data_IF_047412787797
#
_entry.id   IF_047412787797
#
_cell.length_a   1.000
_cell.length_b   1.000
_cell.length_c   1.000
_cell.angle_alpha   90.00
_cell.angle_beta   90.00
_cell.angle_gamma   90.00
#
_symmetry.space_group_name_H-M   'P 1'
#
loop_
_entity.id
_entity.type
_entity.pdbx_description
1 polymer ?
#
# COMPACT_ATOMS: atom_id res chain seq x y z
N UNK A 1 6.00 33.76 22.52
CA UNK A 1 6.57 32.41 23.42
C UNK A 1 5.45 31.04 22.42
N UNK A 2 4.30 31.64 22.28
CA UNK A 2 2.87 30.65 22.00
C UNK A 2 3.18 30.58 20.08
N UNK A 3 4.10 31.89 19.61
CA UNK A 3 4.12 31.65 18.00
C UNK A 3 5.01 30.92 17.79
N UNK A 4 6.19 30.27 18.61
CA UNK A 4 7.14 29.40 18.49
C UNK A 4 6.88 28.22 18.51
N UNK A 5 6.09 28.00 19.13
CA UNK A 5 5.65 26.39 19.27
C UNK A 5 4.19 25.92 17.90
N UNK A 6 3.77 26.79 17.53
CA UNK A 6 3.14 26.97 16.06
C UNK A 6 4.36 26.67 15.04
N UNK A 7 4.86 27.15 14.74
CA UNK A 7 5.70 27.11 13.90
C UNK A 7 6.26 26.04 13.25
N UNK A 8 6.73 25.03 14.37
CA UNK A 8 7.36 23.79 14.15
C UNK A 8 6.25 22.80 14.10
N UNK A 9 4.84 23.00 14.05
CA UNK A 9 3.83 22.43 13.86
C UNK A 9 3.34 22.24 12.34
N UNK A 10 3.73 23.57 11.96
CA UNK A 10 3.10 24.01 10.18
C UNK A 10 4.00 23.44 10.05
N UNK A 11 5.33 23.30 10.34
CA UNK A 11 6.45 23.04 9.51
C UNK A 11 6.04 21.07 9.11
N UNK A 12 5.91 20.52 10.45
CA UNK A 12 5.84 18.99 10.34
C UNK A 12 4.45 18.68 9.05
N UNK A 13 3.32 19.62 9.36
CA UNK A 13 2.00 19.59 8.52
C UNK A 13 2.31 19.51 7.04
N UNK A 14 3.51 20.51 6.86
CA UNK A 14 3.53 20.93 5.28
C UNK A 14 4.74 19.49 4.80
N UNK A 15 5.69 18.97 5.67
CA UNK A 15 6.50 17.98 5.69
C UNK A 15 5.51 16.92 5.03
N UNK A 16 4.55 16.53 6.26
CA UNK A 16 3.32 15.55 5.80
C UNK A 16 2.86 15.29 4.77
N UNK A 17 2.43 16.58 4.43
CA UNK A 17 1.91 16.89 3.24
C UNK A 17 2.82 16.34 1.78
N UNK A 18 3.91 17.16 1.90
CA UNK A 18 4.98 17.16 1.10
C UNK A 18 5.33 15.29 0.39
N UNK A 19 5.55 14.67 1.67
CA UNK A 19 5.65 13.38 1.53
C UNK A 19 4.47 12.52 0.82
N UNK A 20 3.45 12.78 0.98
CA UNK A 20 2.03 12.03 0.15
C UNK A 20 2.02 12.73 -1.46
N UNK A 21 2.54 13.72 -1.78
CA UNK A 21 3.05 14.23 -3.54
C UNK A 21 3.73 12.93 -3.81
N UNK A 22 4.75 11.89 -3.19
CA UNK A 22 5.68 11.00 -3.84
C UNK A 22 4.82 9.55 -4.40
N UNK A 23 5.63 9.53 -5.49
CA UNK A 23 5.26 8.40 -6.47
C UNK A 23 4.94 7.00 -5.95
N UNK A 24 3.64 6.47 -5.99
CA UNK A 24 3.70 5.11 -5.41
C UNK A 24 4.77 3.94 -5.52
N UNK A 25 4.71 2.96 -4.16
CA UNK A 25 6.21 2.12 -4.56
C UNK A 25 5.14 0.68 -4.09
N UNK A 26 5.76 0.10 -5.00
CA UNK A 26 5.59 -1.59 -5.32
C UNK A 26 6.38 -2.35 -5.46
N UNK A 27 6.34 -3.34 -4.71
CA UNK A 27 6.98 -4.65 -5.22
C UNK A 27 6.57 -4.94 -6.83
N UNK A 28 7.81 -5.45 -7.26
CA UNK A 28 7.99 -5.71 -8.84
C UNK A 28 8.72 -6.76 -8.89
N UNK A 29 7.95 -8.05 -9.73
CA UNK A 29 8.70 -9.05 -9.04
C UNK A 29 8.03 -9.90 -10.19
N UNK A 30 8.57 -11.39 -10.46
CA UNK A 30 7.67 -12.76 -10.75
C UNK A 30 8.76 -13.82 -10.40
N UNK A 31 7.96 -14.34 -9.81
CA UNK A 31 8.63 -16.05 -9.06
C UNK A 31 7.57 -16.88 -9.01
N UNK A 32 7.98 -17.90 -8.25
CA UNK A 32 7.45 -19.35 -8.30
C UNK A 32 6.43 -19.08 -6.86
N UNK A 33 6.61 -18.65 -6.07
CA UNK A 33 6.01 -18.30 -4.75
C UNK A 33 6.41 -16.84 -4.63
N UNK A 34 5.90 -15.97 -3.28
CA UNK A 34 5.42 -15.18 -2.79
C UNK A 34 6.83 -14.80 -2.19
N UNK A 35 7.49 -15.07 -1.43
CA UNK A 35 9.01 -15.16 -1.19
C UNK A 35 10.12 -14.77 -2.32
N UNK A 36 9.86 -15.63 -3.25
CA UNK A 36 10.71 -16.02 -4.28
C UNK A 36 10.87 -14.49 -4.71
N UNK A 37 9.14 -14.22 -5.31
CA UNK A 37 8.91 -12.50 -5.90
C UNK A 37 9.40 -11.58 -4.50
N UNK A 38 8.94 -11.36 -3.68
CA UNK A 38 9.36 -10.38 -2.64
C UNK A 38 10.86 -10.42 -2.45
N UNK A 39 11.33 -11.20 -2.76
CA UNK A 39 13.61 -11.17 -2.55
C UNK A 39 13.71 -9.71 -3.41
N UNK A 40 12.96 -9.89 -5.14
CA UNK A 40 13.74 -8.83 -5.84
C UNK A 40 13.29 -7.81 -5.45
N UNK A 41 12.50 -6.81 -4.41
CA UNK A 41 12.25 -6.24 -4.07
C UNK A 41 10.97 -5.20 -4.04
N UNK A 42 11.18 -3.69 -3.57
CA UNK A 42 10.03 -2.75 -4.60
C UNK A 42 11.24 -1.85 -5.04
N UNK A 43 9.98 -1.27 -5.92
CA UNK A 43 10.20 -0.35 -6.67
C UNK A 43 9.51 0.69 -6.82
N UNK A 44 9.82 2.29 -7.17
CA UNK A 44 8.98 3.49 -7.07
C UNK A 44 8.40 3.18 -8.58
N UNK A 45 6.95 3.77 -8.40
CA UNK A 45 6.22 3.08 -9.98
C UNK A 45 6.55 4.20 -10.49
N UNK A 46 5.83 4.59 -11.86
CA UNK A 46 5.93 5.55 -12.93
C UNK A 46 4.91 6.63 -12.34
N UNK A 47 4.63 8.08 -12.41
CA UNK A 47 4.14 9.17 -11.87
C UNK A 47 2.59 9.35 -12.27
N UNK A 48 2.36 7.87 -13.35
CA UNK A 48 0.69 7.65 -13.64
C UNK A 48 0.28 6.57 -13.01
N UNK A 49 0.98 5.92 -12.51
CA UNK A 49 0.70 4.46 -11.58
C UNK A 49 0.08 4.53 -10.25
N UNK A 50 -1.31 4.12 -10.10
CA UNK A 50 -2.02 4.53 -8.68
C UNK A 50 -2.53 3.13 -8.21
N UNK A 51 -1.74 2.09 -8.39
CA UNK A 51 -2.45 0.97 -7.69
C UNK A 51 -0.91 0.10 -8.21
N UNK A 52 -1.07 -0.89 -6.75
CA UNK A 52 -0.06 -2.02 -6.60
C UNK A 52 -0.72 -3.56 -6.92
N UNK A 53 -0.16 -4.31 -7.71
CA UNK A 53 -1.23 -5.29 -7.87
C UNK A 53 -0.45 -6.69 -7.86
N UNK A 54 -1.31 -7.48 -7.67
CA UNK A 54 -0.86 -9.48 -7.38
C UNK A 54 -1.43 -10.11 -8.45
N UNK A 55 -0.78 -10.91 -9.00
CA UNK A 55 -1.27 -11.54 -10.60
C UNK A 55 -1.33 -13.10 -10.08
N UNK A 56 -1.63 -13.90 -9.76
CA UNK A 56 -1.68 -15.13 -9.05
C UNK A 56 -2.08 -16.18 -10.08
N UNK A 57 -1.11 -16.93 -10.61
CA UNK A 57 -1.34 -17.65 -12.11
C UNK A 57 -1.72 -18.96 -11.36
N UNK A 58 -2.27 -20.07 -11.97
CA UNK A 58 -2.87 -21.36 -11.21
C UNK A 58 -1.81 -22.41 -10.90
N UNK A 59 -0.50 -22.06 -11.32
CA UNK A 59 0.82 -22.74 -11.33
C UNK A 59 1.45 -22.24 -9.89
N UNK A 60 0.69 -21.61 -9.25
CA UNK A 60 1.50 -20.89 -8.08
C UNK A 60 2.46 -19.92 -8.06
N UNK A 61 2.71 -19.66 -9.76
CA UNK A 61 3.52 -18.37 -10.03
C UNK A 61 2.55 -17.21 -9.79
N UNK A 62 3.59 -16.38 -9.27
CA UNK A 62 3.63 -14.67 -8.38
C UNK A 62 3.90 -13.77 -9.46
N UNK A 63 3.35 -12.70 -10.12
CA UNK A 63 3.81 -11.60 -10.32
C UNK A 63 3.18 -10.40 -9.94
N UNK A 64 4.11 -9.35 -9.50
CA UNK A 64 3.62 -8.04 -8.78
C UNK A 64 3.93 -6.96 -9.40
N UNK A 65 3.79 -5.94 -9.89
CA UNK A 65 4.01 -4.72 -10.36
C UNK A 65 3.03 -3.44 -9.95
N UNK A 66 3.81 -2.70 -10.46
CA UNK A 66 2.56 -1.15 -10.55
C UNK A 66 1.71 -0.97 -11.53
N UNK A 67 0.56 -0.58 -11.51
CA UNK A 67 -1.20 -0.74 -11.74
C UNK A 67 -1.89 0.53 -12.08
N UNK A 68 -3.01 0.46 -12.27
CA UNK A 68 -3.72 1.48 -12.75
C UNK A 68 -5.13 1.15 -11.93
N UNK A 69 -5.67 1.86 -11.48
CA UNK A 69 -7.06 1.56 -10.85
C UNK A 69 -8.30 1.10 -11.82
N UNK A 70 -7.87 2.09 -13.25
CA UNK A 70 -8.78 1.31 -14.50
C UNK A 70 -8.78 -0.11 -14.78
N UNK A 71 -7.27 -0.78 -14.58
CA UNK A 71 -6.86 -2.20 -15.03
C UNK A 71 -7.49 -3.15 -13.56
N UNK A 72 -7.14 -2.62 -12.55
CA UNK A 72 -7.81 -3.12 -11.22
C UNK A 72 -9.45 -3.53 -11.37
N UNK A 73 -9.90 -2.56 -11.67
CA UNK A 73 -12.02 -2.08 -11.84
C UNK A 73 -12.14 -3.32 -12.59
N UNK A 74 -11.40 -2.94 -13.86
CA UNK A 74 -11.79 -4.21 -14.84
C UNK A 74 -11.79 -5.31 -14.62
N UNK A 75 -10.20 -6.44 -13.98
CA UNK A 75 -10.15 -7.26 -13.51
C UNK A 75 -11.19 -7.47 -12.42
N UNK A 76 -11.34 -6.73 -11.76
CA UNK A 76 -12.21 -7.12 -10.49
C UNK A 76 -13.40 -7.10 -11.04
N UNK A 77 -14.36 -6.46 -11.60
CA UNK A 77 -15.41 -6.47 -12.21
C UNK A 77 -16.25 -7.84 -13.25
N UNK A 78 -15.37 -7.87 -14.41
CA UNK A 78 -15.32 -8.89 -15.19
C UNK A 78 -14.02 -9.99 -15.01
N UNK A 79 -13.76 -10.28 -14.24
CA UNK A 79 -12.51 -11.25 -14.19
C UNK A 79 -11.69 -11.05 -14.68
N UNK A 80 -10.61 -11.85 -14.32
CA UNK A 80 -9.60 -12.19 -15.90
C UNK A 80 -9.58 -13.20 -16.59
N UNK A 81 -9.26 -12.47 -18.07
CA UNK A 81 -9.76 -13.58 -18.84
C UNK A 81 -8.90 -14.76 -18.94
N UNK A 82 -8.15 -15.71 -18.57
CA UNK A 82 -7.32 -16.61 -18.41
C UNK A 82 -7.91 -17.40 -17.01
N UNK A 83 -8.35 -18.79 -16.99
CA UNK A 83 -9.21 -19.44 -15.88
C UNK A 83 -7.71 -19.43 -15.25
N UNK A 84 -8.31 -19.84 -13.41
CA UNK A 84 -7.25 -20.15 -12.44
C UNK A 84 -6.03 -18.33 -12.19
N UNK A 85 -6.41 -17.81 -13.09
CA UNK A 85 -5.94 -16.40 -12.85
C UNK A 85 -6.62 -15.51 -12.00
N UNK A 86 -5.96 -15.24 -10.95
CA UNK A 86 -6.17 -14.54 -9.81
C UNK A 86 -5.40 -12.85 -9.64
N UNK A 87 -6.70 -11.66 -9.91
CA UNK A 87 -5.84 -9.93 -9.91
C UNK A 87 -6.22 -9.73 -8.62
N UNK A 88 -5.41 -9.17 -7.48
CA UNK A 88 -5.57 -8.76 -6.47
C UNK A 88 -4.84 -6.99 -6.58
N UNK A 89 -5.09 -6.41 -6.41
CA UNK A 89 -5.38 -4.75 -6.57
C UNK A 89 -5.37 -4.04 -4.75
N UNK A 90 -4.08 -3.41 -4.61
CA UNK A 90 -3.79 -2.45 -3.32
C UNK A 90 -3.83 -0.67 -3.74
N UNK A 91 -3.29 -0.01 -2.65
CA UNK A 91 -3.27 1.49 -3.34
C UNK A 91 -2.16 2.13 -2.35
N UNK A 92 -1.62 1.75 -1.75
CA UNK A 92 -0.72 2.27 -0.50
C UNK A 92 0.80 1.29 -0.96
N UNK A 93 1.58 1.95 -0.65
CA UNK A 93 2.94 1.93 -0.89
C UNK A 93 3.44 0.40 -0.31
N UNK A 94 3.82 -0.31 -1.18
CA UNK A 94 4.58 -1.69 -0.79
C UNK A 94 3.44 -2.70 -0.78
N UNK A 95 1.88 -2.39 -0.54
CA UNK A 95 0.44 -2.99 -0.18
C UNK A 95 0.71 -4.52 -0.49
N UNK A 96 1.55 -4.99 -1.66
CA UNK A 96 1.53 -6.17 -2.44
C UNK A 96 2.25 -6.92 -1.93
N UNK A 97 3.22 -6.49 -0.75
CA UNK A 97 3.75 -7.15 -0.35
C UNK A 97 3.89 -9.23 0.27
N UNK A 98 2.54 -9.12 0.42
CA UNK A 98 1.84 -9.93 0.93
C UNK A 98 1.18 -10.93 -0.53
N UNK A 99 0.85 -12.26 -0.72
CA UNK A 99 0.49 -12.67 -1.77
C UNK A 99 -0.89 -13.01 -2.09
N UNK A 100 -1.53 -11.86 -1.47
CA UNK A 100 -2.77 -11.12 -1.54
C UNK A 100 -3.04 -9.58 -1.06
N UNK A 101 -3.31 -8.85 -1.66
CA UNK A 101 -3.63 -7.20 -1.18
C UNK A 101 -3.65 -7.26 -0.04
N UNK A 102 -2.91 -6.97 1.00
CA UNK A 102 -2.99 -6.50 2.21
C UNK A 102 -4.12 -5.93 2.50
N UNK A 103 -4.61 -6.74 3.82
CA UNK A 103 -6.04 -6.17 4.40
C UNK A 103 -6.24 -6.06 5.97
N UNK A 104 -5.49 -4.62 6.46
CA UNK A 104 -5.95 -4.39 7.51
C UNK A 104 -5.75 -3.63 7.94
N UNK A 105 -6.65 -2.71 7.33
CA UNK A 105 -6.87 -1.67 7.72
C UNK A 105 -7.40 -1.31 9.51
N UNK A 106 -7.68 -2.39 9.91
CA UNK A 106 -8.08 -2.70 11.63
C UNK A 106 -7.13 -2.53 12.81
N UNK A 107 -6.20 -3.03 12.25
CA UNK A 107 -5.02 -2.99 13.33
C UNK A 107 -4.75 -1.71 13.21
N UNK A 108 -4.22 -0.69 12.00
CA UNK A 108 -3.78 0.65 12.30
C UNK A 108 -4.72 1.38 13.00
N UNK A 109 -6.40 0.92 13.20
CA UNK A 109 -7.00 2.21 13.52
C UNK A 109 -7.13 1.55 14.93
N UNK A 110 -7.22 0.48 15.17
CA UNK A 110 -6.81 -0.36 16.85
C UNK A 110 -5.29 0.68 17.06
N UNK A 111 -4.78 0.58 16.93
CA UNK A 111 -3.23 1.20 17.76
C UNK A 111 -3.43 2.63 17.83
N UNK A 112 -4.41 2.81 16.64
CA UNK A 112 -4.65 4.80 17.06
C UNK A 112 -5.49 4.88 18.07
N UNK A 113 -6.55 4.15 18.27
CA UNK A 113 -7.27 4.25 19.11
C UNK A 113 -6.42 4.34 20.84
N UNK A 114 -5.63 2.86 20.47
CA UNK A 114 -5.07 2.41 22.03
C UNK A 114 -4.23 4.05 22.49
N UNK A 115 -3.64 4.39 21.42
CA UNK A 115 -2.60 5.46 21.98
C UNK A 115 -3.27 7.01 22.00
N UNK A 116 -4.95 6.97 21.88
CA UNK A 116 -5.62 7.68 21.91
C UNK A 116 -6.19 7.84 23.31
N UNK A 117 -6.70 6.54 23.87
CA UNK A 117 -6.70 6.22 25.16
C UNK A 117 -5.77 6.70 26.28
N UNK A 118 -4.79 5.94 25.96
CA UNK A 118 -3.30 6.18 26.58
C UNK A 118 -3.47 7.77 27.01
N UNK A 119 -2.88 8.69 26.13
CA UNK A 119 -2.86 9.96 25.81
C UNK A 119 -4.10 10.61 26.77
N UNK A 120 -5.81 10.16 26.79
CA UNK A 120 -6.63 10.72 27.69
C UNK A 120 -6.10 10.17 29.04
N UNK A 121 -5.47 9.28 29.70
CA UNK A 121 -5.35 8.54 31.07
C UNK A 121 -4.50 9.23 31.23
N UNK A 122 -3.15 9.60 31.15
CA UNK A 122 -2.05 10.29 31.15
C UNK A 122 -2.97 11.46 31.40
N UNK A 123 -3.25 12.58 30.64
CA UNK A 123 -3.93 13.77 30.87
C UNK A 123 -5.07 13.93 32.16
N UNK A 124 -5.68 12.60 32.60
CA UNK A 124 -6.89 12.30 33.81
C UNK A 124 -5.91 12.48 34.82
#
# INVERSE_FOLDING_TARGET
MRAVQCCPLLLCSLFLLASHSEALQCYTCMGSNNDDCNRQGSKICPSYSDACAVVLGHDSGVMKSCSYRSFCSQASSQGYRAPGVRVHCCYTDDCNAKGRAAELPGLGCLSLLLLLLIQLLVLN
#
